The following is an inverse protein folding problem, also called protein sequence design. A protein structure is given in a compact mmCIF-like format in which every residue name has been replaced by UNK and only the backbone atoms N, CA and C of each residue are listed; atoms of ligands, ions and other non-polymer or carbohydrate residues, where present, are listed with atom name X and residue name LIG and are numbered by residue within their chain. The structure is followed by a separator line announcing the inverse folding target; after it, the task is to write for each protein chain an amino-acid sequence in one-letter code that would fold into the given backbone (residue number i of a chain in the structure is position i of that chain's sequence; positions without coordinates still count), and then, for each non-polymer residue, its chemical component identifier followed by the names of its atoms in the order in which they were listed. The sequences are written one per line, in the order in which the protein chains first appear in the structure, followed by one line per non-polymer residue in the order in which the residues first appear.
data_IF_659712369944
#
_entry.id   IF_659712369944
#
_cell.length_a   1.000
_cell.length_b   1.000
_cell.length_c   1.000
_cell.angle_alpha   90.00
_cell.angle_beta   90.00
_cell.angle_gamma   90.00
#
_symmetry.space_group_name_H-M   'P 1'
#
loop_
_entity.id
_entity.type
_entity.pdbx_description
1 polymer ?
#
# COMPACT_ATOMS: atom_id res chain seq x y z
N UNK A 1 14.48 -13.32 83.93
CA UNK A 1 13.81 -12.64 83.08
C UNK A 1 13.32 -13.10 81.90
N UNK A 2 11.77 -13.55 81.60
CA UNK A 2 11.53 -14.41 80.59
C UNK A 2 11.11 -13.25 79.47
N UNK A 3 11.50 -13.36 78.05
CA UNK A 3 10.15 -13.27 76.93
C UNK A 3 10.99 -14.51 75.83
N UNK A 4 9.94 -15.14 75.81
CA UNK A 4 9.77 -16.05 74.19
C UNK A 4 8.86 -14.25 73.43
N UNK A 5 9.20 -14.93 71.72
CA UNK A 5 8.31 -14.70 71.01
C UNK A 5 8.46 -15.47 69.95
N UNK A 6 7.98 -16.04 69.13
CA UNK A 6 8.12 -17.12 68.12
C UNK A 6 7.98 -16.82 66.71
N UNK A 7 8.21 -17.41 65.63
CA UNK A 7 8.24 -18.09 64.26
C UNK A 7 8.42 -16.62 63.36
N UNK A 8 8.75 -16.46 62.39
CA UNK A 8 8.76 -16.84 60.77
C UNK A 8 9.79 -16.66 59.93
N UNK A 9 10.09 -17.69 58.65
CA UNK A 9 10.53 -18.08 57.90
C UNK A 9 9.73 -17.59 56.88
N UNK A 10 10.33 -16.40 55.92
CA UNK A 10 9.73 -16.22 54.44
C UNK A 10 10.66 -16.64 53.82
N UNK A 11 10.62 -17.67 53.04
CA UNK A 11 11.20 -18.21 52.10
C UNK A 11 10.51 -18.09 50.70
N UNK A 12 10.78 -17.00 49.97
CA UNK A 12 10.07 -17.52 48.41
C UNK A 12 11.61 -16.63 47.09
N UNK A 13 12.23 -17.41 46.89
CA UNK A 13 12.59 -16.93 45.61
C UNK A 13 11.95 -16.90 44.51
N UNK A 14 11.62 -16.41 43.33
CA UNK A 14 10.75 -16.77 42.16
C UNK A 14 11.97 -16.23 41.10
N UNK A 15 12.37 -17.02 40.62
CA UNK A 15 12.92 -16.73 39.03
C UNK A 15 11.87 -16.83 38.46
N UNK A 16 11.58 -16.49 37.04
CA UNK A 16 11.19 -16.28 35.96
C UNK A 16 9.82 -16.36 35.61
N UNK A 17 9.35 -15.35 34.89
CA UNK A 17 9.89 -15.19 33.26
C UNK A 17 9.00 -13.70 33.27
N UNK A 18 10.43 -13.42 32.47
CA UNK A 18 9.76 -11.98 31.50
C UNK A 18 8.89 -12.85 30.53
N UNK A 19 8.10 -12.75 30.42
CA UNK A 19 6.71 -13.06 29.35
C UNK A 19 7.14 -12.43 28.52
N UNK A 20 7.64 -12.74 27.37
CA UNK A 20 7.34 -11.87 25.81
C UNK A 20 5.99 -11.45 25.84
N UNK A 21 5.86 -10.34 26.23
CA UNK A 21 4.69 -9.81 25.06
C UNK A 21 4.69 -9.69 23.95
N UNK A 22 4.27 -10.52 23.37
CA UNK A 22 3.89 -10.89 22.25
C UNK A 22 3.13 -9.35 21.48
N UNK A 23 4.33 -8.67 20.95
CA UNK A 23 3.94 -6.88 20.59
C UNK A 23 2.44 -7.27 19.99
N UNK A 24 1.08 -6.84 20.62
CA UNK A 24 0.33 -6.89 19.68
C UNK A 24 0.75 -5.51 18.96
N UNK A 25 0.99 -5.80 17.28
CA UNK A 25 0.95 -5.12 15.90
C UNK A 25 -0.10 -5.56 15.55
N UNK A 26 -1.61 -4.12 15.64
CA UNK A 26 -3.08 -4.06 15.53
C UNK A 26 -3.22 -4.17 13.75
N UNK A 27 -3.73 -5.58 13.37
CA UNK A 27 -3.40 -6.07 12.14
C UNK A 27 -4.23 -4.79 11.18
N UNK A 28 -3.48 -4.01 10.94
CA UNK A 28 -3.70 -2.61 9.67
C UNK A 28 -4.33 -3.36 8.66
N UNK A 29 -5.71 -3.05 8.78
CA UNK A 29 -6.58 -3.32 7.28
C UNK A 29 -5.87 -3.59 5.85
N UNK A 30 -5.96 -4.43 5.32
CA UNK A 30 -5.53 -4.54 4.14
C UNK A 30 -5.84 -3.14 3.26
N UNK A 31 -5.23 -2.72 2.61
CA UNK A 31 -5.85 -1.52 2.07
C UNK A 31 -4.72 -1.04 1.29
N UNK A 32 -5.14 -0.40 0.26
CA UNK A 32 -4.61 0.56 -0.73
C UNK A 32 -4.82 2.06 -1.00
N UNK A 33 -3.89 2.93 -1.14
CA UNK A 33 -4.48 4.21 -2.21
C UNK A 33 -3.66 4.61 -2.69
N UNK A 34 -4.13 5.41 -3.65
CA UNK A 34 -3.73 6.72 -4.69
C UNK A 34 -3.27 7.77 -4.18
N UNK A 35 -2.15 8.56 -4.53
CA UNK A 35 -2.15 9.72 -4.56
C UNK A 35 -3.17 10.66 -5.09
N UNK A 36 -3.11 10.37 -6.27
CA UNK A 36 -4.21 11.06 -7.06
C UNK A 36 -5.07 9.75 -7.68
N UNK A 37 -6.58 10.11 -8.34
CA UNK A 37 -7.18 9.14 -8.88
C UNK A 37 -7.30 9.84 -10.41
N UNK A 38 -6.50 10.77 -11.03
CA UNK A 38 -6.40 11.28 -12.37
C UNK A 38 -5.42 11.51 -13.00
N UNK A 39 -5.09 11.54 -14.05
CA UNK A 39 -4.60 12.06 -14.81
C UNK A 39 -4.90 12.53 -16.20
N UNK A 40 -4.50 13.85 -16.91
CA UNK A 40 -5.25 14.21 -18.52
C UNK A 40 -3.68 15.56 -18.61
N UNK A 41 -3.24 14.66 -19.11
CA UNK A 41 -1.53 15.52 -19.87
C UNK A 41 -2.13 16.68 -20.63
N UNK A 42 -3.15 16.76 -20.77
CA UNK A 42 -4.06 18.11 -22.10
C UNK A 42 -3.12 18.23 -23.33
N UNK A 43 -2.62 16.98 -23.63
CA UNK A 43 -2.02 16.65 -24.87
C UNK A 43 -2.49 15.37 -25.38
N UNK A 44 -2.08 15.38 -27.09
CA UNK A 44 -2.36 13.90 -27.80
C UNK A 44 -0.95 13.07 -28.18
N UNK A 45 0.54 13.80 -27.80
CA UNK A 45 1.77 13.53 -28.16
C UNK A 45 1.38 12.29 -26.54
N UNK A 46 2.68 11.06 -26.96
CA UNK A 46 3.46 10.13 -26.19
C UNK A 46 3.81 10.61 -24.74
N UNK A 47 3.58 9.98 -23.72
CA UNK A 47 3.84 11.01 -22.29
C UNK A 47 4.39 9.78 -21.29
N UNK A 48 4.55 10.27 -19.87
CA UNK A 48 4.66 9.45 -18.76
C UNK A 48 3.57 9.72 -17.71
N UNK A 49 3.24 9.27 -17.51
CA UNK A 49 2.27 10.05 -16.00
C UNK A 49 2.82 8.75 -14.21
N UNK A 50 3.71 9.75 -13.35
CA UNK A 50 3.51 9.13 -12.08
C UNK A 50 2.48 8.76 -11.49
N UNK A 51 2.31 7.75 -10.99
CA UNK A 51 1.15 7.85 -9.20
C UNK A 51 2.26 7.12 -8.37
N UNK A 52 1.98 7.81 -7.12
CA UNK A 52 2.66 7.02 -5.85
C UNK A 52 0.99 6.72 -5.33
N UNK A 53 1.57 5.32 -4.74
CA UNK A 53 1.02 4.47 -4.47
C UNK A 53 1.53 3.97 -3.00
N UNK A 54 0.04 3.77 -1.96
CA UNK A 54 0.18 3.21 -0.72
C UNK A 54 -0.52 2.39 -0.13
N UNK A 55 0.58 1.26 -0.60
CA UNK A 55 -0.26 -0.25 -0.10
C UNK A 55 -0.16 -0.65 1.38
N UNK A 56 -1.14 -1.28 2.55
CA UNK A 56 -0.62 -2.28 3.20
C UNK A 56 -0.01 -3.58 3.29
N UNK A 57 -0.43 -4.05 1.85
CA UNK A 57 -0.06 -5.58 1.44
C UNK A 57 0.30 -5.27 0.12
N UNK A 58 1.23 -6.39 -0.37
CA UNK A 58 1.46 -6.95 -1.47
C UNK A 58 0.49 -6.47 -2.34
N UNK A 59 0.98 -5.95 -3.79
CA UNK A 59 -0.14 -5.26 -4.85
C UNK A 59 0.35 -5.15 -6.13
N UNK A 60 -0.73 -5.29 -7.23
CA UNK A 60 -0.50 -6.01 -8.51
C UNK A 60 -1.49 -4.18 -9.33
N UNK A 61 -1.02 -4.08 -10.73
CA UNK A 61 -1.58 -3.35 -11.61
C UNK A 61 -2.47 -4.07 -12.43
N UNK A 62 -3.02 -3.88 -13.27
CA UNK A 62 -3.56 -3.82 -14.35
C UNK A 62 -4.32 -2.70 -14.85
N UNK A 63 -4.33 -2.47 -16.72
CA UNK A 63 -5.03 -1.76 -17.45
C UNK A 63 -6.29 -1.71 -18.32
N UNK A 64 -7.05 -1.75 -18.69
CA UNK A 64 -8.20 -1.89 -20.05
C UNK A 64 -7.65 -1.30 -21.21
N UNK A 65 -6.89 -0.54 -21.18
CA UNK A 65 -5.82 0.27 -22.30
C UNK A 65 -4.56 -0.55 -22.71
N UNK A 66 -4.73 -0.93 -24.25
CA UNK A 66 -3.76 -1.18 -24.65
C UNK A 66 -2.79 -0.34 -25.23
N UNK A 67 -2.96 1.43 -25.37
CA UNK A 67 -1.91 2.11 -25.20
C UNK A 67 -1.39 2.27 -24.32
N UNK A 68 -1.31 1.98 -22.69
CA UNK A 68 -0.83 2.40 -21.44
C UNK A 68 0.04 0.90 -21.42
N UNK A 69 1.16 1.29 -20.59
CA UNK A 69 2.32 0.08 -20.13
C UNK A 69 2.15 0.82 -18.48
N UNK A 70 2.15 0.09 -17.77
CA UNK A 70 2.23 0.49 -16.20
C UNK A 70 3.27 -0.87 -15.50
N UNK A 71 4.75 0.18 -15.18
CA UNK A 71 5.50 -0.06 -14.61
C UNK A 71 5.75 0.29 -13.16
N UNK A 72 6.05 -0.41 -11.90
CA UNK A 72 6.33 -1.42 -12.08
C UNK A 72 4.22 -2.74 -11.95
N UNK A 73 4.11 -3.42 -12.38
CA UNK A 73 3.38 -4.30 -12.25
C UNK A 73 2.44 -4.55 -11.16
N UNK A 74 3.65 -4.90 -10.35
CA UNK A 74 3.30 -5.52 -8.82
C UNK A 74 4.71 -4.89 -8.05
N UNK A 75 4.27 -4.86 -6.62
CA UNK A 75 5.55 -4.29 -5.57
C UNK A 75 4.85 -4.99 -4.33
N UNK A 76 5.48 -4.58 -3.38
CA UNK A 76 5.13 -5.11 -1.79
C UNK A 76 4.84 -4.13 -1.29
N UNK A 77 4.30 -3.91 -0.07
CA UNK A 77 3.76 -3.34 0.94
C UNK A 77 4.77 -2.26 1.14
N UNK A 78 4.30 -1.23 1.63
CA UNK A 78 4.89 0.53 1.93
C UNK A 78 4.31 1.00 0.41
N UNK A 79 5.10 2.40 0.21
CA UNK A 79 4.83 3.30 -0.93
C UNK A 79 5.64 2.86 -2.34
N UNK A 80 5.09 2.99 -3.41
CA UNK A 80 5.73 2.79 -4.35
C UNK A 80 5.46 4.05 -5.74
N UNK A 81 6.44 4.30 -6.40
CA UNK A 81 6.36 4.97 -7.78
C UNK A 81 6.00 4.28 -8.84
N UNK A 82 4.59 4.37 -9.04
CA UNK A 82 4.40 3.75 -10.42
C UNK A 82 4.19 4.32 -11.65
N UNK A 83 5.29 4.11 -13.07
CA UNK A 83 5.22 5.03 -14.29
C UNK A 83 4.32 4.17 -15.05
N UNK A 84 2.96 5.43 -15.55
CA UNK A 84 2.24 4.82 -16.87
C UNK A 84 3.11 5.70 -17.95
N UNK A 85 3.56 4.65 -19.33
CA UNK A 85 3.92 5.27 -20.25
C UNK A 85 2.67 4.72 -21.22
N UNK A 86 2.69 6.08 -21.91
CA UNK A 86 1.47 6.10 -22.82
C UNK A 86 1.46 6.27 -24.66
N UNK A 87 1.31 5.93 -25.65
CA UNK A 87 1.06 6.36 -26.83
C UNK A 87 0.67 7.32 -27.51
N UNK A 88 1.14 7.80 -28.40
CA UNK A 88 0.09 9.29 -28.63
C UNK A 88 -1.43 8.63 -29.42
N UNK A 89 -2.57 9.66 -29.09
CA UNK A 89 -3.74 9.43 -29.47
C UNK A 89 -3.45 10.43 -30.73
N UNK A 90 -3.44 8.91 -32.13
CA UNK A 90 -3.52 10.13 -33.42
C UNK A 90 -4.97 10.27 -33.57
N UNK A 91 -6.11 9.79 -32.78
CA UNK A 91 -7.56 10.09 -33.10
C UNK A 91 -8.28 11.36 -32.89
N UNK A 92 -9.45 11.69 -33.62
CA UNK A 92 -10.18 12.91 -33.35
C UNK A 92 -10.90 12.74 -32.30
N UNK A 93 -10.73 12.05 -31.62
CA UNK A 93 -11.78 11.78 -29.97
C UNK A 93 -10.69 11.74 -29.11
N UNK A 94 -10.90 12.45 -27.46
CA UNK A 94 -9.95 11.73 -26.23
C UNK A 94 -10.22 10.34 -26.29
N UNK A 95 -9.33 9.87 -25.69
CA UNK A 95 -9.36 8.53 -25.22
C UNK A 95 -9.01 8.41 -23.67
N UNK A 96 -10.09 7.67 -23.34
CA UNK A 96 -9.53 7.10 -21.22
C UNK A 96 -9.08 5.67 -21.30
N UNK A 97 -8.46 5.67 -20.01
CA UNK A 97 -7.54 4.13 -19.99
C UNK A 97 -7.91 4.60 -18.10
N UNK A 98 -8.36 3.01 -17.43
CA UNK A 98 -8.36 2.59 -16.22
C UNK A 98 -7.46 1.73 -15.88
N UNK A 99 -6.54 2.39 -14.85
CA UNK A 99 -5.68 1.13 -14.43
C UNK A 99 -6.21 1.45 -12.76
N UNK A 100 -6.23 -0.03 -12.40
CA UNK A 100 -6.74 -1.07 -11.40
C UNK A 100 -5.49 -0.94 -10.14
N UNK A 101 -5.68 -0.61 -9.18
CA UNK A 101 -4.34 -1.06 -8.18
C UNK A 101 -5.12 -1.72 -7.32
N UNK A 102 -4.52 -3.34 -7.09
CA UNK A 102 -5.18 -4.19 -6.13
C UNK A 102 -4.53 -4.58 -5.32
N UNK A 103 -4.37 -4.56 -3.53
CA UNK A 103 -3.88 -5.67 -2.75
C UNK A 103 -5.01 -6.69 -2.99
N UNK A 104 -4.71 -8.21 -1.83
CA UNK A 104 -5.46 -9.10 -1.70
C UNK A 104 -7.19 -9.22 -1.44
N UNK A 105 -7.32 -7.76 -0.92
CA UNK A 105 -9.23 -7.56 -0.07
C UNK A 105 -9.04 -6.17 -0.87
N UNK A 106 -8.28 -4.95 -1.25
CA UNK A 106 -9.07 -3.98 -1.81
C UNK A 106 -8.03 -3.11 -3.29
N UNK A 107 -9.02 -2.56 -4.01
CA UNK A 107 -8.73 -2.32 -4.96
C UNK A 107 -8.82 -0.48 -5.11
N UNK A 108 -7.80 0.14 -6.07
CA UNK A 108 -8.11 1.69 -6.22
C UNK A 108 -7.63 2.07 -7.68
N UNK A 109 -8.31 2.78 -8.44
CA UNK A 109 -8.51 3.58 -9.27
C UNK A 109 -7.84 4.63 -9.76
N UNK A 110 -7.39 4.70 -10.71
CA UNK A 110 -6.64 5.88 -11.74
C UNK A 110 -7.11 6.26 -13.16
N UNK A 111 -7.59 6.69 -13.24
CA UNK A 111 -7.66 7.36 -14.55
C UNK A 111 -6.99 8.34 -15.81
N UNK A 112 -6.43 8.16 -16.77
CA UNK A 112 -5.84 8.75 -17.64
C UNK A 112 -6.34 8.88 -18.41
N UNK A 113 -6.76 10.79 -19.01
CA UNK A 113 -7.52 10.75 -19.78
C UNK A 113 -6.74 11.92 -20.92
N UNK A 114 -6.18 11.14 -22.00
CA UNK A 114 -5.83 11.79 -23.53
C UNK A 114 -6.08 12.48 -24.04
N UNK A 115 -5.93 13.56 -24.64
CA UNK A 115 -6.86 14.32 -25.72
C UNK A 115 -6.67 13.59 -27.26
N UNK A 116 -7.71 14.08 -27.69
CA UNK A 116 -7.48 13.91 -29.31
C UNK A 116 -6.30 14.69 -29.87
N UNK A 117 -5.73 14.33 -31.37
CA UNK A 117 -5.12 15.48 -31.75
C UNK A 117 -5.68 16.74 -32.22
#
# INVERSE_FOLDING_TARGET
MSKKSRTLFAALALLGLVACQKLYVPDTPDSVSVSTKAGDPKSSEAGTQGVTIFATSDWTASTDADWVEVYPQQGSRGISEVCLSYGENSGSESRTAVIVFSTAANSETFTLVQKAR
#
